data_IF_728897755935
#
_entry.id   IF_728897755935
#
_cell.length_a   1.000
_cell.length_b   1.000
_cell.length_c   1.000
_cell.angle_alpha   90.00
_cell.angle_beta   90.00
_cell.angle_gamma   90.00
#
_symmetry.space_group_name_H-M   'P 1'
#
loop_
_entity.id
_entity.type
_entity.pdbx_description
1 polymer ?
#
# COMPACT_ATOMS: atom_id res chain seq x y z
N UNK A 1 -40.26 -27.62 24.45
CA UNK A 1 -40.89 -25.91 23.90
C UNK A 1 -39.53 -25.60 24.54
N UNK A 2 -38.70 -25.66 25.55
CA UNK A 2 -37.80 -25.00 26.28
C UNK A 2 -36.41 -25.29 25.16
N UNK A 3 -36.10 -26.39 25.18
CA UNK A 3 -35.11 -26.35 23.95
C UNK A 3 -35.24 -25.67 22.42
N UNK A 4 -35.97 -25.76 22.32
CA UNK A 4 -36.55 -24.70 20.79
C UNK A 4 -36.31 -23.33 21.27
N UNK A 5 -36.85 -22.73 22.20
CA UNK A 5 -36.66 -21.51 22.38
C UNK A 5 -35.36 -21.15 23.16
N UNK A 6 -34.43 -21.84 23.37
CA UNK A 6 -33.14 -21.49 23.32
C UNK A 6 -32.14 -22.14 22.43
N UNK A 7 -32.86 -22.63 21.01
CA UNK A 7 -31.95 -22.82 19.47
C UNK A 7 -32.52 -21.37 18.75
N UNK A 8 -33.70 -20.65 18.86
CA UNK A 8 -33.84 -19.89 18.24
C UNK A 8 -33.64 -18.76 18.96
N UNK A 9 -33.05 -18.70 20.34
CA UNK A 9 -32.60 -17.43 20.59
C UNK A 9 -30.73 -17.45 20.17
N UNK A 10 -30.65 -18.16 20.17
CA UNK A 10 -29.13 -18.88 20.15
C UNK A 10 -29.03 -18.21 18.45
N UNK A 11 -29.62 -18.99 17.38
CA UNK A 11 -29.52 -18.59 16.25
C UNK A 11 -29.93 -16.94 16.02
N UNK A 12 -31.33 -16.51 16.36
CA UNK A 12 -30.89 -14.79 16.53
C UNK A 12 -30.13 -13.99 17.24
N UNK A 13 -29.25 -14.47 17.85
CA UNK A 13 -28.12 -13.82 18.17
C UNK A 13 -27.04 -14.11 17.24
N UNK A 14 -26.83 -14.85 16.31
CA UNK A 14 -25.56 -15.18 15.91
C UNK A 14 -26.27 -14.62 14.57
N UNK A 15 -27.24 -14.50 13.94
CA UNK A 15 -28.35 -13.79 12.74
C UNK A 15 -27.39 -11.97 13.31
N UNK A 16 -28.00 -11.37 14.45
CA UNK A 16 -27.62 -10.07 14.30
C UNK A 16 -26.30 -9.58 15.02
N UNK A 17 -25.68 -10.56 15.23
CA UNK A 17 -24.07 -10.31 15.34
C UNK A 17 -23.61 -10.24 14.49
N UNK A 18 -23.73 -11.45 12.91
CA UNK A 18 -23.33 -10.83 11.37
C UNK A 18 -23.82 -9.81 10.84
N UNK A 19 -24.64 -9.33 11.01
CA UNK A 19 -25.24 -8.71 10.60
C UNK A 19 -24.60 -7.10 11.12
N UNK A 20 -24.45 -7.04 12.28
CA UNK A 20 -23.95 -5.92 13.36
C UNK A 20 -22.25 -5.93 12.36
N UNK A 21 -21.51 -7.09 12.44
CA UNK A 21 -20.67 -6.89 11.91
C UNK A 21 -19.88 -6.24 10.75
N UNK A 22 -21.30 -6.46 9.23
CA UNK A 22 -21.26 -5.75 8.28
C UNK A 22 -21.44 -4.63 7.89
N UNK A 23 -22.07 -3.67 8.89
CA UNK A 23 -22.47 -2.58 8.88
C UNK A 23 -21.82 -1.74 9.96
N UNK A 24 -20.86 -2.46 10.72
CA UNK A 24 -20.24 -1.28 11.42
C UNK A 24 -19.13 -0.20 10.92
N UNK A 25 -19.11 1.04 11.39
CA UNK A 25 -18.92 2.24 10.91
C UNK A 25 -17.98 2.29 11.30
N UNK A 26 -16.81 2.30 9.78
CA UNK A 26 -15.50 2.71 9.38
C UNK A 26 -15.59 3.77 8.70
N UNK A 27 -14.18 4.89 9.85
CA UNK A 27 -13.83 5.85 9.13
C UNK A 27 -12.66 5.87 8.86
N UNK A 28 -12.44 5.78 7.20
CA UNK A 28 -11.20 5.80 6.85
C UNK A 28 -10.31 7.52 6.89
N UNK A 29 -9.11 7.53 6.58
CA UNK A 29 -8.48 9.06 6.03
C UNK A 29 -7.21 8.17 5.25
N UNK A 30 -7.87 8.49 4.01
CA UNK A 30 -6.88 7.95 2.81
C UNK A 30 -5.42 8.86 2.33
N UNK A 31 -4.42 8.26 2.24
CA UNK A 31 -3.50 9.23 2.24
C UNK A 31 -2.73 8.23 0.95
N UNK A 32 -2.63 9.00 0.05
CA UNK A 32 -2.25 8.57 -1.36
C UNK A 32 -0.34 9.61 -1.58
N UNK A 33 0.44 8.24 -1.69
CA UNK A 33 2.04 8.11 -1.51
C UNK A 33 2.95 7.76 -2.51
N UNK A 34 4.19 8.71 -2.53
CA UNK A 34 4.85 7.57 -3.82
C UNK A 34 5.74 6.36 -2.58
N UNK A 35 5.88 6.12 -3.84
CA UNK A 35 6.71 4.27 -3.19
C UNK A 35 8.23 5.04 -3.07
N UNK A 36 8.77 5.95 -3.68
CA UNK A 36 10.09 6.72 -3.78
C UNK A 36 10.43 7.75 -3.27
N UNK A 37 10.63 8.63 -2.38
CA UNK A 37 11.19 10.32 -2.26
C UNK A 37 12.24 10.14 -2.20
N UNK A 38 13.33 9.44 -2.57
CA UNK A 38 14.82 9.84 -2.59
C UNK A 38 15.59 9.75 -1.81
N UNK A 39 17.09 9.58 -1.78
CA UNK A 39 17.41 9.88 -0.79
C UNK A 39 17.78 11.26 0.12
N UNK A 40 17.65 12.42 -0.80
CA UNK A 40 17.65 13.18 -0.64
C UNK A 40 16.42 14.58 -0.38
N UNK A 41 15.27 13.78 0.38
CA UNK A 41 14.22 14.40 -0.17
C UNK A 41 13.74 15.46 0.45
N UNK A 42 13.13 16.63 -0.21
CA UNK A 42 12.91 17.83 0.90
C UNK A 42 11.34 17.73 1.37
N UNK A 43 10.50 16.55 1.22
CA UNK A 43 9.01 16.31 1.35
C UNK A 43 9.10 16.56 2.83
N UNK A 44 8.19 17.57 3.21
CA UNK A 44 7.63 17.43 5.06
C UNK A 44 6.60 16.53 5.20
N UNK A 45 6.93 15.46 5.40
CA UNK A 45 6.59 14.33 6.26
C UNK A 45 5.47 14.76 7.61
N UNK A 46 5.65 16.05 8.21
CA UNK A 46 4.98 16.52 9.03
C UNK A 46 3.55 16.59 8.62
N UNK A 47 3.23 17.36 7.90
CA UNK A 47 1.72 17.21 7.61
C UNK A 47 1.36 15.71 7.30
N UNK A 48 1.35 14.91 6.47
CA UNK A 48 0.56 13.56 6.34
C UNK A 48 0.48 12.94 7.94
N UNK A 49 1.73 13.18 8.91
CA UNK A 49 1.48 12.54 10.00
C UNK A 49 0.90 13.29 10.94
N UNK A 50 1.21 14.45 10.84
CA UNK A 50 -0.12 15.14 11.94
C UNK A 50 -1.59 15.14 11.31
N UNK A 51 -1.81 15.02 10.51
CA UNK A 51 -3.44 15.20 10.37
C UNK A 51 -3.96 13.49 10.17
N UNK A 52 -2.90 12.20 10.67
CA UNK A 52 -3.36 11.39 10.69
C UNK A 52 -2.90 11.09 12.47
N UNK A 53 -2.43 11.98 13.23
CA UNK A 53 -2.48 11.61 14.40
C UNK A 53 -3.62 12.16 15.19
N UNK A 54 -3.66 13.44 14.04
CA UNK A 54 -5.45 14.44 14.75
C UNK A 54 -6.51 13.11 14.21
N UNK A 55 -6.53 12.75 13.46
CA UNK A 55 -7.00 11.59 13.45
C UNK A 55 -7.46 10.47 14.02
N UNK A 56 -6.64 10.26 14.60
CA UNK A 56 -6.29 8.97 15.98
C UNK A 56 -6.69 7.65 15.36
N UNK A 57 -6.38 7.16 14.43
CA UNK A 57 -6.77 6.17 14.31
C UNK A 57 -6.42 4.74 15.04
N UNK A 58 -7.41 3.79 14.79
CA UNK A 58 -7.10 2.57 15.48
C UNK A 58 -5.94 1.29 14.83
N UNK A 59 -6.17 1.61 13.62
CA UNK A 59 -5.52 1.05 12.53
C UNK A 59 -4.83 1.50 11.32
N UNK A 60 -3.31 1.03 10.99
CA UNK A 60 -3.11 1.61 9.92
C UNK A 60 -2.78 0.37 8.53
N UNK A 61 -3.14 0.36 7.66
CA UNK A 61 -3.31 -0.61 6.36
C UNK A 61 -2.51 0.28 5.18
N UNK A 62 -1.63 -0.95 4.97
CA UNK A 62 -0.72 -1.00 3.54
C UNK A 62 -0.98 -1.72 2.52
N UNK A 63 -0.54 -1.16 1.25
CA UNK A 63 -0.26 -1.68 0.25
C UNK A 63 1.00 -3.07 0.33
N UNK A 64 0.23 -4.25 1.09
CA UNK A 64 0.89 -5.50 1.17
C UNK A 64 0.23 -6.31 1.04
N UNK A 65 0.73 -7.23 0.39
CA UNK A 65 -0.16 -8.87 0.79
C UNK A 65 -0.21 -9.17 2.51
N UNK A 66 -0.82 -10.15 2.62
CA UNK A 66 -1.01 -11.19 3.68
C UNK A 66 -0.45 -12.51 3.88
N UNK A 67 0.50 -12.35 4.67
CA UNK A 67 1.21 -14.34 4.15
C UNK A 67 0.19 -15.06 3.55
N UNK A 68 -1.56 -14.89 4.01
CA UNK A 68 -1.88 -16.44 3.38
C UNK A 68 -2.46 -15.96 1.50
N UNK A 69 -2.63 -14.51 1.67
CA UNK A 69 -2.68 -13.61 0.05
C UNK A 69 -1.65 -14.72 -0.61
N UNK A 70 -0.18 -14.25 -0.22
CA UNK A 70 1.11 -14.09 -0.49
C UNK A 70 0.82 -15.79 -1.01
N UNK A 71 0.80 -16.39 0.08
CA UNK A 71 0.93 -18.02 -0.41
C UNK A 71 0.23 -18.65 -1.18
N UNK A 72 -0.84 -17.75 -1.93
CA UNK A 72 -2.14 -18.00 -2.53
C UNK A 72 -1.86 -17.53 -4.15
N UNK A 73 -0.37 -17.59 -4.34
CA UNK A 73 0.04 -16.55 -5.51
C UNK A 73 1.13 -16.97 -6.18
N UNK A 74 0.50 -17.83 -7.58
CA UNK A 74 2.29 -17.84 -7.78
C UNK A 74 3.26 -17.30 -8.50
N UNK A 75 2.03 -15.85 -8.76
CA UNK A 75 3.09 -14.80 -9.61
C UNK A 75 2.21 -13.30 -8.92
N UNK A 76 3.14 -12.52 -9.03
CA UNK A 76 2.66 -10.85 -8.50
C UNK A 76 4.14 -10.50 -8.64
N UNK A 77 3.46 -8.77 -9.06
CA UNK A 77 4.25 -7.78 -8.76
C UNK A 77 6.02 -7.54 -9.00
N UNK A 78 6.08 -8.25 -7.44
CA UNK A 78 7.15 -7.78 -7.25
C UNK A 78 7.90 -9.11 -6.45
N UNK A 79 7.40 -10.79 -6.65
CA UNK A 79 7.90 -11.97 -6.88
C UNK A 79 9.21 -11.94 -6.47
N UNK A 80 9.94 -11.76 -7.43
CA UNK A 80 11.46 -12.06 -7.88
C UNK A 80 12.42 -11.22 -6.66
N UNK A 81 12.18 -10.03 -6.41
CA UNK A 81 12.77 -9.19 -5.53
C UNK A 81 12.67 -9.63 -3.95
N UNK A 82 11.56 -10.22 -3.90
CA UNK A 82 10.92 -10.95 -2.03
C UNK A 82 11.45 -12.10 -2.23
N UNK A 83 11.97 -12.62 -2.92
CA UNK A 83 12.14 -14.19 -3.26
C UNK A 83 13.68 -14.18 -2.95
N UNK A 84 14.58 -12.97 -3.66
CA UNK A 84 15.90 -12.98 -3.22
C UNK A 84 16.20 -12.32 -1.62
N UNK A 85 15.00 -11.64 -1.73
CA UNK A 85 15.32 -10.96 0.20
C UNK A 85 14.41 -12.26 1.15
N UNK A 86 13.64 -13.45 0.75
CA UNK A 86 13.49 -14.57 1.34
C UNK A 86 15.04 -15.54 1.24
N UNK A 87 15.96 -15.71 0.17
CA UNK A 87 16.47 -16.52 0.07
C UNK A 87 17.82 -15.92 1.16
N UNK A 88 17.91 -14.78 0.88
CA UNK A 88 19.21 -14.10 1.70
C UNK A 88 18.83 -14.51 3.35
N UNK A 89 17.52 -13.98 3.64
CA UNK A 89 17.63 -13.72 5.22
C UNK A 89 17.14 -15.75 5.60
N UNK A 90 17.13 -16.40 4.55
CA UNK A 90 17.32 -17.94 5.05
C UNK A 90 18.60 -18.64 5.32
N UNK A 91 19.54 -17.90 4.13
CA UNK A 91 20.87 -18.07 3.69
C UNK A 91 21.65 -17.71 5.62
N UNK A 92 20.93 -16.53 6.08
CA UNK A 92 21.72 -16.37 7.35
C UNK A 92 22.05 -17.51 8.63
N UNK A 93 20.74 -18.38 8.10
CA UNK A 93 20.71 -19.69 8.99
C UNK A 93 20.37 -19.67 10.53
N UNK A 94 19.54 -18.73 10.74
CA UNK A 94 18.48 -18.13 11.68
C UNK A 94 17.14 -19.14 11.83
N UNK A 95 17.00 -20.42 12.52
CA UNK A 95 16.22 -21.35 12.57
C UNK A 95 14.66 -20.57 12.80
N UNK A 96 13.51 -20.45 12.18
CA UNK A 96 12.42 -20.48 12.35
C UNK A 96 11.91 -21.67 13.38
N UNK A 97 11.22 -20.78 14.65
CA UNK A 97 10.77 -21.69 15.56
C UNK A 97 9.34 -22.72 15.22
N UNK A 98 9.35 -23.53 15.93
CA UNK A 98 8.46 -25.04 15.30
C UNK A 98 6.96 -24.41 14.99
N UNK A 99 6.78 -23.66 15.84
CA UNK A 99 5.48 -22.93 15.68
C UNK A 99 5.45 -21.30 15.30
N UNK A 100 6.13 -21.22 14.32
CA UNK A 100 5.73 -19.57 14.28
C UNK A 100 4.95 -18.79 14.53
N UNK A 101 3.55 -19.40 14.21
CA UNK A 101 2.29 -18.57 14.68
C UNK A 101 2.22 -18.14 16.02
N UNK A 102 2.51 -19.04 17.21
CA UNK A 102 2.29 -19.35 18.67
C UNK A 102 4.02 -18.09 18.72
N UNK A 103 4.82 -18.37 18.07
CA UNK A 103 6.12 -17.53 18.16
C UNK A 103 6.24 -16.40 18.43
N UNK A 104 5.23 -15.58 16.91
CA UNK A 104 5.41 -14.26 17.02
C UNK A 104 3.97 -13.81 17.70
N UNK A 105 2.47 -14.21 18.12
CA UNK A 105 2.15 -13.98 19.11
C UNK A 105 2.80 -13.52 20.85
N UNK A 106 3.63 -14.44 21.18
CA UNK A 106 4.15 -14.44 22.18
C UNK A 106 5.05 -12.88 21.96
N UNK A 107 5.88 -12.77 21.12
CA UNK A 107 6.67 -11.88 20.45
C UNK A 107 6.11 -10.43 20.80
N UNK A 108 5.14 -9.76 19.97
CA UNK A 108 3.86 -9.37 20.01
C UNK A 108 3.64 -8.78 21.74
N UNK A 109 3.15 -10.00 22.49
CA UNK A 109 2.83 -10.05 23.67
C UNK A 109 4.49 -9.22 24.80
N UNK A 110 5.46 -9.53 24.07
CA UNK A 110 6.83 -9.28 25.20
C UNK A 110 7.22 -7.89 24.96
N UNK A 111 7.16 -7.35 22.94
CA UNK A 111 7.70 -6.25 22.89
C UNK A 111 6.78 -5.47 23.32
N UNK A 112 5.32 -5.74 23.59
CA UNK A 112 4.32 -4.73 24.06
C UNK A 112 5.30 -4.21 25.32
N UNK A 113 5.11 -5.30 26.26
CA UNK A 113 5.63 -4.67 27.49
C UNK A 113 7.01 -4.65 28.04
N UNK A 114 7.94 -4.69 27.11
CA UNK A 114 9.36 -4.60 27.04
C UNK A 114 9.84 -4.14 25.73
N UNK A 115 9.55 -3.47 25.11
CA UNK A 115 10.22 -2.09 23.80
C UNK A 115 11.16 -2.15 23.57
N UNK A 116 11.91 -2.68 24.55
CA UNK A 116 13.75 -2.35 24.31
C UNK A 116 14.31 -3.31 24.22
N UNK A 117 13.61 -4.75 24.06
CA UNK A 117 14.54 -6.05 23.92
C UNK A 117 14.46 -6.07 22.47
N UNK A 118 15.76 -5.41 22.57
CA UNK A 118 15.56 -5.26 20.72
C UNK A 118 15.92 -6.93 20.24
N UNK A 119 16.90 -7.62 20.63
CA UNK A 119 17.31 -9.30 20.09
C UNK A 119 15.94 -9.92 20.14
N UNK A 120 14.79 -9.54 20.95
CA UNK A 120 13.62 -10.51 20.46
C UNK A 120 12.77 -10.14 19.53
N UNK A 121 12.66 -8.27 19.09
CA UNK A 121 12.07 -7.83 17.93
C UNK A 121 13.01 -8.31 16.78
N UNK A 122 14.60 -8.35 16.86
CA UNK A 122 15.45 -8.90 15.67
C UNK A 122 14.78 -10.71 15.21
N UNK A 123 14.40 -11.28 16.21
CA UNK A 123 13.92 -12.51 16.28
C UNK A 123 12.65 -12.37 15.43
N UNK A 124 11.29 -11.40 15.90
CA UNK A 124 10.18 -11.36 15.43
C UNK A 124 10.08 -10.57 14.10
N UNK A 125 11.37 -9.91 13.93
CA UNK A 125 11.18 -9.28 12.52
C UNK A 125 11.54 -10.45 11.37
N UNK A 126 12.32 -11.65 11.81
CA UNK A 126 12.92 -12.49 11.20
C UNK A 126 11.86 -13.38 10.65
N UNK A 127 11.02 -13.65 11.95
CA UNK A 127 10.11 -14.62 12.19
C UNK A 127 8.70 -14.00 11.21
N UNK A 128 8.60 -12.80 10.38
CA UNK A 128 7.59 -12.67 9.97
C UNK A 128 7.65 -12.32 8.93
N UNK A 129 9.11 -12.44 8.21
CA UNK A 129 9.73 -12.34 7.21
C UNK A 129 9.96 -13.91 6.49
N UNK A 130 9.96 -14.42 7.24
CA UNK A 130 10.04 -16.21 6.89
C UNK A 130 8.63 -16.55 6.91
N UNK A 131 7.51 -15.72 7.42
CA UNK A 131 5.76 -16.52 7.68
C UNK A 131 5.33 -15.26 6.59
N UNK A 132 6.35 -14.64 5.76
CA UNK A 132 5.59 -13.89 3.95
C UNK A 132 4.88 -12.48 4.75
N UNK A 133 4.84 -12.25 6.36
CA UNK A 133 4.25 -10.94 6.78
C UNK A 133 5.25 -9.77 6.64
N UNK A 134 5.69 -9.59 5.49
CA UNK A 134 6.43 -8.46 4.73
C UNK A 134 6.28 -7.12 5.41
N UNK A 135 4.52 -6.69 5.54
CA UNK A 135 4.13 -5.16 6.11
C UNK A 135 4.89 -5.47 7.41
N UNK A 136 4.50 -6.33 8.33
CA UNK A 136 5.03 -5.85 9.81
C UNK A 136 6.82 -6.62 9.65
N UNK A 137 7.05 -7.28 8.99
CA UNK A 137 8.80 -6.97 8.82
C UNK A 137 9.10 -5.96 8.67
N UNK A 138 8.62 -5.27 7.46
CA UNK A 138 9.68 -3.76 7.19
C UNK A 138 9.03 -3.04 8.39
N UNK A 139 8.03 -2.77 9.24
CA UNK A 139 7.85 -2.23 10.45
C UNK A 139 8.72 -2.33 11.37
N UNK A 140 9.13 -3.80 11.81
CA UNK A 140 10.27 -4.56 12.54
C UNK A 140 11.64 -3.59 12.85
N UNK A 141 11.81 -4.06 11.03
CA UNK A 141 13.06 -3.37 10.93
C UNK A 141 13.11 -1.75 10.71
N UNK A 142 12.26 -1.05 10.28
CA UNK A 142 12.12 0.22 10.68
C UNK A 142 12.41 0.54 12.19
N UNK A 143 11.46 -0.11 13.02
CA UNK A 143 11.64 0.55 14.73
C UNK A 143 12.92 0.16 15.37
N UNK A 144 14.06 -1.06 14.12
CA UNK A 144 15.04 -1.65 14.48
C UNK A 144 16.12 -0.65 14.03
N UNK A 145 16.16 -0.05 13.16
CA UNK A 145 16.72 1.05 12.56
C UNK A 145 16.68 2.13 13.09
N UNK A 146 15.49 2.96 13.95
CA UNK A 146 15.83 4.18 14.66
C UNK A 146 16.41 3.57 16.07
N UNK A 147 16.23 2.69 16.70
CA UNK A 147 16.72 2.28 17.86
C UNK A 147 18.52 1.99 17.28
N UNK A 148 19.05 1.88 16.41
CA UNK A 148 20.14 1.18 16.56
C UNK A 148 21.52 2.11 16.81
N UNK A 149 21.62 3.44 16.83
CA UNK A 149 22.43 4.25 17.06
C UNK A 149 22.38 4.26 18.93
N UNK A 150 21.79 3.45 19.75
CA UNK A 150 21.80 3.10 20.63
C UNK A 150 22.73 1.97 21.07
N UNK A 151 22.86 0.83 20.37
CA UNK A 151 22.87 -0.53 20.46
C UNK A 151 24.37 -0.55 20.82
N UNK A 152 24.85 -1.73 21.92
CA UNK A 152 25.87 -1.93 22.22
C UNK A 152 26.61 -3.00 21.50
N UNK A 153 27.68 -3.60 21.68
CA UNK A 153 28.50 -4.48 20.76
C UNK A 153 27.61 -5.81 20.95
N UNK A 154 26.78 -6.80 21.84
CA UNK A 154 26.28 -7.65 21.59
C UNK A 154 25.00 -7.27 20.79
N UNK A 155 24.69 -6.90 20.80
CA UNK A 155 23.45 -5.70 19.69
C UNK A 155 23.60 -5.98 18.29
N UNK A 156 24.83 -5.32 17.77
CA UNK A 156 25.50 -4.94 16.38
C UNK A 156 25.74 -6.75 16.31
N UNK A 157 26.35 -7.39 17.17
CA UNK A 157 26.80 -8.39 16.73
C UNK A 157 25.42 -9.64 16.64
N UNK A 158 24.71 -9.41 17.41
CA UNK A 158 23.12 -9.98 17.00
C UNK A 158 22.45 -9.72 15.82
N UNK A 159 22.18 -8.24 15.76
CA UNK A 159 21.87 -7.79 14.29
C UNK A 159 22.22 -8.65 13.46
N UNK A 160 23.73 -8.67 13.17
CA UNK A 160 24.48 -9.09 12.52
C UNK A 160 24.11 -10.57 11.98
N UNK A 161 23.80 -11.66 12.99
CA UNK A 161 23.90 -12.97 12.99
C UNK A 161 22.46 -13.46 12.80
N UNK A 162 20.98 -12.19 12.92
CA UNK A 162 20.10 -12.68 12.91
C UNK A 162 19.31 -12.48 11.80
N UNK A 163 19.71 -10.89 11.23
CA UNK A 163 19.16 -10.10 10.04
C UNK A 163 20.28 -9.94 8.86
N UNK A 164 21.29 -10.06 9.22
CA UNK A 164 22.77 -9.02 8.05
C UNK A 164 22.87 -8.22 8.48
N UNK A 165 24.33 -7.75 7.68
CA UNK A 165 24.94 -5.81 7.70
C UNK A 165 23.92 -5.43 7.39
N UNK A 166 23.61 -4.32 7.88
CA UNK A 166 22.81 -2.93 7.20
C UNK A 166 22.70 -2.65 6.12
N UNK A 167 23.96 -2.63 5.32
CA UNK A 167 24.37 -1.87 4.27
C UNK A 167 23.43 -3.37 3.13
N UNK A 168 23.71 -5.01 3.12
CA UNK A 168 22.89 -6.03 3.22
C UNK A 168 21.61 -5.60 2.81
N UNK A 169 20.92 -5.49 3.76
CA UNK A 169 19.54 -5.10 4.20
C UNK A 169 18.80 -3.76 3.12
N UNK A 170 19.83 -2.65 3.27
CA UNK A 170 19.76 -2.00 2.28
C UNK A 170 19.61 -2.18 0.74
N UNK A 171 20.68 -2.76 0.37
CA UNK A 171 21.13 -3.64 -1.23
C UNK A 171 19.84 -4.21 -1.33
N UNK A 172 19.10 -5.03 -0.70
CA UNK A 172 17.83 -5.76 -0.70
C UNK A 172 16.85 -5.18 -0.80
N UNK A 173 16.54 -3.50 -0.37
CA UNK A 173 14.97 -3.12 -0.63
C UNK A 173 14.36 -2.77 0.62
N UNK A 174 15.58 -2.84 1.89
CA UNK A 174 14.73 -2.27 3.37
C UNK A 174 15.37 -0.68 2.98
N UNK A 175 14.71 0.19 2.14
CA UNK A 175 14.74 1.60 1.94
C UNK A 175 14.18 2.47 2.97
N UNK A 176 14.93 3.56 3.27
CA UNK A 176 15.18 4.71 4.26
C UNK A 176 13.89 5.79 3.12
N UNK A 177 13.91 5.95 1.91
CA UNK A 177 12.99 6.85 0.95
C UNK A 177 11.77 6.34 0.78
N UNK A 178 11.43 5.97 1.09
CA UNK A 178 9.54 4.65 0.43
C UNK A 178 8.58 5.78 1.64
N UNK A 179 7.72 5.72 1.43
CA UNK A 179 6.26 5.70 2.34
C UNK A 179 6.18 5.16 3.41
N UNK A 180 6.47 4.28 3.64
CA UNK A 180 6.60 3.18 4.96
C UNK A 180 7.54 4.16 6.34
N UNK A 181 9.10 4.42 5.78
CA UNK A 181 9.42 4.67 6.54
C UNK A 181 9.66 5.60 7.37
N UNK A 182 9.02 7.02 6.00
CA UNK A 182 8.49 8.27 6.27
C UNK A 182 7.50 8.39 6.71
N UNK A 183 6.03 7.89 6.53
CA UNK A 183 4.98 8.06 6.52
C UNK A 183 4.26 7.49 7.49
N UNK A 184 4.00 6.28 7.19
CA UNK A 184 3.13 4.90 7.80
C UNK A 184 3.85 4.43 9.08
N UNK A 185 5.20 4.26 9.20
CA UNK A 185 5.64 3.71 10.22
C UNK A 185 5.50 4.79 11.36
N UNK A 186 6.01 6.02 11.17
CA UNK A 186 6.01 6.61 11.76
C UNK A 186 4.55 7.29 12.65
N UNK A 187 3.52 6.74 12.10
CA UNK A 187 2.10 7.09 12.40
C UNK A 187 1.95 5.97 13.21
N UNK A 188 2.02 4.78 13.05
CA UNK A 188 1.93 3.60 13.49
C UNK A 188 2.80 3.40 15.21
N UNK A 189 3.85 3.82 14.83
CA UNK A 189 4.74 4.11 15.95
C UNK A 189 4.06 5.11 17.38
N UNK A 190 3.92 6.68 16.53
CA UNK A 190 3.01 7.80 17.15
C UNK A 190 1.98 7.27 17.97
N UNK A 191 1.29 6.01 17.26
CA UNK A 191 -0.19 5.92 18.35
C UNK A 191 0.06 4.36 18.86
N UNK A 192 1.31 4.03 18.98
CA UNK A 192 1.54 2.65 19.56
C UNK A 192 0.88 1.41 19.09
N UNK A 193 0.26 2.01 17.17
CA UNK A 193 0.08 0.87 16.71
C UNK A 193 1.16 -0.40 16.32
N UNK A 194 0.99 -1.66 16.67
CA UNK A 194 1.69 -2.84 17.04
C UNK A 194 1.73 -3.17 15.31
N UNK A 195 1.34 -2.94 14.48
CA UNK A 195 1.04 -3.89 13.11
C UNK A 195 0.56 -2.96 12.47
N UNK A 196 1.12 -3.07 10.65
CA UNK A 196 0.39 -2.97 9.82
C UNK A 196 -0.22 -3.79 8.77
N UNK A 197 -1.69 -3.77 8.95
CA UNK A 197 -2.76 -5.02 8.42
C UNK A 197 -2.85 -4.51 6.78
N UNK A 198 -2.19 -5.76 6.11
CA UNK A 198 -2.38 -6.02 4.92
C UNK A 198 -3.43 -6.05 4.05
N UNK A 199 -3.50 -5.04 3.18
CA UNK A 199 -5.31 -4.81 2.21
C UNK A 199 -4.35 -5.06 0.72
N UNK A 200 -3.45 -5.37 0.22
CA UNK A 200 -3.29 -5.14 -1.24
C UNK A 200 -3.96 -6.61 -2.14
N UNK A 201 -4.37 -6.96 -3.33
CA UNK A 201 -4.86 -7.75 -3.74
C UNK A 201 -4.04 -8.01 -5.04
N UNK A 202 -3.01 -8.80 -4.90
CA UNK A 202 -2.57 -8.90 -6.88
C UNK A 202 -2.88 -10.44 -7.65
N UNK A 203 -4.38 -10.41 -7.06
CA UNK A 203 -4.75 -11.81 -8.03
C UNK A 203 -5.01 -11.26 -9.24
N UNK A 204 -5.01 -10.09 -9.90
CA UNK A 204 -5.09 -10.19 -11.21
C UNK A 204 -3.75 -9.40 -11.60
N UNK A 205 -2.76 -9.53 -11.01
CA UNK A 205 -1.72 -8.88 -11.76
C UNK A 205 -1.15 -9.53 -12.91
N UNK A 206 -0.81 -10.98 -13.24
CA UNK A 206 -0.75 -11.19 -14.67
C UNK A 206 -1.58 -10.98 -15.34
N UNK A 207 -2.84 -11.35 -15.52
CA UNK A 207 -3.47 -10.17 -16.37
C UNK A 207 -3.40 -9.15 -16.90
N UNK A 208 -3.39 -8.14 -15.86
CA UNK A 208 -2.78 -6.68 -15.92
C UNK A 208 -1.88 -6.43 -16.53
N UNK A 209 -0.54 -7.54 -15.68
CA UNK A 209 0.18 -7.09 -16.38
C UNK A 209 0.22 -7.30 -18.44
N UNK A 210 -0.27 -8.91 -18.31
CA UNK A 210 -0.37 -8.92 -20.23
C UNK A 210 -1.25 -7.70 -20.85
N UNK A 211 -2.42 -7.01 -20.58
CA UNK A 211 -2.90 -6.07 -21.05
C UNK A 211 -2.38 -4.69 -21.05
N UNK A 212 -1.65 -4.28 -19.94
CA UNK A 212 -0.39 -3.63 -20.26
C UNK A 212 0.82 -3.41 -21.09
N UNK A 213 1.32 -4.19 -20.93
CA UNK A 213 2.05 -4.99 -22.36
C UNK A 213 1.63 -4.84 -23.65
N UNK A 214 0.47 -4.84 -23.57
CA UNK A 214 0.12 -5.23 -25.27
C UNK A 214 -0.66 -3.76 -25.24
N UNK A 215 -0.75 -2.98 -24.56
CA UNK A 215 -1.31 -1.21 -24.56
C UNK A 215 -0.27 -0.57 -24.67
N UNK A 216 0.78 -0.77 -23.93
CA UNK A 216 2.07 -0.01 -24.38
C UNK A 216 2.47 -0.47 -25.70
N UNK A 217 2.75 -1.54 -25.90
CA UNK A 217 3.22 -1.86 -27.63
C UNK A 217 2.45 -1.56 -28.60
N UNK A 218 1.20 -0.99 -28.61
CA UNK A 218 0.08 -0.69 -29.51
C UNK A 218 -0.13 1.31 -29.14
N UNK A 219 0.46 1.35 -28.08
CA UNK A 219 0.19 3.22 -27.83
C UNK A 219 1.29 3.84 -28.84
N UNK A 220 1.80 2.83 -28.51
CA UNK A 220 3.76 3.46 -29.28
C UNK A 220 3.40 4.06 -30.94
N UNK A 221 2.93 2.42 -31.39
CA UNK A 221 2.69 2.89 -32.52
C UNK A 221 1.52 3.68 -33.08
N UNK A 222 0.49 4.06 -32.00
CA UNK A 222 -0.36 4.92 -31.97
C UNK A 222 0.11 6.84 -32.24
N UNK A 223 1.19 6.86 -31.33
CA UNK A 223 1.87 7.61 -30.69
C UNK A 223 2.38 8.51 -32.39
N UNK A 224 3.49 7.23 -32.59
CA UNK A 224 4.24 7.32 -33.99
C UNK A 224 3.06 7.46 -35.16
N UNK A 225 2.57 7.26 -35.24
CA UNK A 225 1.20 7.31 -36.42
C UNK A 225 0.37 8.85 -36.27
N UNK A 226 -0.21 9.44 -35.10
CA UNK A 226 -1.15 10.69 -34.91
C UNK A 226 0.46 11.31 -34.71
N UNK A 227 1.75 11.61 -34.44
CA UNK A 227 3.16 12.98 -35.01
C UNK A 227 3.23 12.86 -36.56
N UNK A 228 2.95 11.74 -36.95
CA UNK A 228 2.95 11.79 -38.70
C UNK A 228 2.25 12.79 -39.51
N UNK A 229 1.03 12.90 -39.15
CA UNK A 229 0.08 13.66 -39.20
C UNK A 229 -0.33 14.92 -38.31
N UNK A 230 0.52 15.86 -38.64
CA UNK A 230 0.63 17.02 -37.54
C UNK A 230 -1.15 17.58 -37.92
N UNK A 231 -1.39 17.69 -39.27
CA UNK A 231 -2.68 18.93 -39.59
C UNK A 231 -4.02 17.89 -39.33
N UNK A 232 -4.13 17.02 -38.79
CA UNK A 232 -5.27 15.79 -38.16
C UNK A 232 -5.77 16.79 -36.95
N UNK A 233 -7.43 16.39 -36.83
CA UNK A 233 -7.52 16.83 -35.37
C UNK A 233 -7.55 15.89 -34.20
N UNK A 234 -7.18 14.60 -35.04
CA UNK A 234 -6.42 13.56 -33.67
C UNK A 234 -5.31 14.21 -32.83
N UNK A 235 -4.05 14.91 -34.09
CA UNK A 235 -2.98 15.22 -33.53
C UNK A 235 -3.47 16.22 -32.90
N UNK A 236 -4.23 17.22 -33.55
CA UNK A 236 -4.43 18.76 -32.26
C UNK A 236 -5.21 17.85 -30.81
N UNK A 237 -6.06 17.31 -30.68
CA UNK A 237 -5.90 16.65 -29.35
C UNK A 237 -5.31 15.69 -28.71
N UNK A 238 -4.66 15.37 -29.51
CA UNK A 238 -3.21 14.29 -28.83
C UNK A 238 -2.35 15.48 -28.33
N UNK A 239 -2.19 16.29 -29.06
CA UNK A 239 -1.14 17.27 -28.68
C UNK A 239 -1.62 18.20 -27.21
N UNK A 240 -2.87 18.75 -27.54
CA UNK A 240 -3.35 19.37 -26.40
C UNK A 240 -3.22 19.01 -25.01
N UNK A 241 -3.35 17.48 -25.07
CA UNK A 241 -3.44 16.44 -23.90
C UNK A 241 -2.01 16.80 -23.35
N UNK A 242 -0.87 16.36 -24.09
CA UNK A 242 0.67 16.88 -24.09
C UNK A 242 1.09 17.49 -23.48
N UNK A 243 0.25 18.70 -23.59
CA UNK A 243 0.49 20.30 -23.07
C UNK A 243 -0.07 20.06 -21.85
N UNK A 244 -0.71 19.37 -21.62
CA UNK A 244 -1.32 19.43 -20.53
C UNK A 244 -0.71 18.61 -19.38
N UNK A 245 -0.44 18.05 -19.84
CA UNK A 245 0.42 16.43 -19.42
C UNK A 245 2.16 17.46 -18.42
N UNK A 246 2.59 18.10 -19.39
CA UNK A 246 3.55 18.92 -19.29
C UNK A 246 3.24 19.98 -18.03
N UNK A 247 2.16 20.43 -18.19
CA UNK A 247 1.68 21.83 -16.90
C UNK A 247 1.35 21.19 -16.04
N UNK A 248 0.75 20.22 -15.82
CA UNK A 248 0.72 19.02 -14.67
C UNK A 248 1.87 18.37 -14.10
N UNK A 249 3.07 17.99 -15.01
CA UNK A 249 3.89 17.67 -14.80
C UNK A 249 5.13 18.88 -13.67
N UNK A 250 5.12 19.89 -14.29
CA UNK A 250 5.50 21.20 -13.29
C UNK A 250 5.05 21.92 -12.64
N UNK A 251 3.81 21.64 -11.99
CA UNK A 251 2.88 21.47 -10.98
C UNK A 251 3.21 20.79 -9.96
N UNK A 252 3.33 19.67 -10.19
CA UNK A 252 3.55 18.20 -9.44
C UNK A 252 5.17 18.44 -9.08
N UNK A 253 6.29 18.71 -10.07
CA UNK A 253 7.81 19.48 -9.49
C UNK A 253 8.10 20.46 -8.62
N UNK A 254 7.04 21.52 -8.95
CA UNK A 254 6.96 22.71 -8.06
C UNK A 254 6.60 22.21 -7.01
N UNK A 255 5.43 21.59 -6.40
CA UNK A 255 4.63 21.25 -5.52
C UNK A 255 6.53 20.33 -4.59
N UNK A 256 6.81 19.20 -5.20
CA UNK A 256 7.67 18.33 -4.71
C UNK A 256 9.16 19.18 -4.14
N UNK A 257 9.75 20.03 -5.03
CA UNK A 257 10.47 20.93 -4.31
C UNK A 257 10.11 21.89 -3.06
N UNK A 258 8.61 22.02 -3.09
CA UNK A 258 7.96 22.72 -2.22
C UNK A 258 8.16 22.16 -0.45
N UNK A 259 8.52 20.39 -0.91
CA UNK A 259 8.44 19.65 0.28
C UNK A 259 6.15 19.19 0.39
N UNK A 260 5.79 19.59 -1.03
CA UNK A 260 4.38 19.40 -0.82
C UNK A 260 4.18 18.46 -1.69
N UNK A 261 4.97 17.29 -2.11
CA UNK A 261 4.56 15.63 -3.13
C UNK A 261 3.49 15.73 -2.33
N UNK A 262 3.87 15.21 -1.57
CA UNK A 262 2.21 14.03 -0.59
C UNK A 262 1.14 14.92 -1.28
N UNK A 263 0.94 16.13 -0.61
CA UNK A 263 -0.33 17.28 -0.77
C UNK A 263 -0.91 16.83 -2.34
N UNK A 264 0.71 16.96 -3.20
CA UNK A 264 0.01 16.93 -4.28
C UNK A 264 -0.49 15.40 -5.19
N UNK A 265 -0.25 14.76 -4.40
CA UNK A 265 -0.50 13.32 -4.88
C UNK A 265 -2.10 12.64 -4.65
N UNK A 266 -2.67 13.98 -3.54
CA UNK A 266 -3.82 13.71 -3.37
C UNK A 266 -4.86 14.85 -3.60
N UNK A 267 -4.42 15.06 -4.92
CA UNK A 267 -5.09 15.28 -5.47
C UNK A 267 -6.14 15.68 -7.07
N UNK A 268 -7.30 16.49 -7.52
CA UNK A 268 -7.08 15.52 -8.99
C UNK A 268 -6.61 15.89 -10.34
N UNK A 269 -5.76 16.94 -10.13
CA UNK A 269 -4.24 17.20 -10.80
C UNK A 269 -3.42 15.70 -11.11
N UNK A 270 -3.57 15.38 -9.96
CA UNK A 270 -2.75 14.05 -9.95
C UNK A 270 -3.42 13.58 -10.73
N UNK A 271 -4.54 13.00 -10.12
CA UNK A 271 -5.60 11.78 -11.07
C UNK A 271 -5.33 11.80 -12.38
N UNK A 272 -5.57 13.11 -12.65
CA UNK A 272 -5.16 13.85 -14.35
C UNK A 272 -4.42 12.83 -14.95
N UNK A 273 -2.79 13.82 -14.20
CA UNK A 273 -1.27 13.62 -14.61
C UNK A 273 -1.54 11.77 -14.89
N UNK A 274 -1.93 10.73 -13.52
CA UNK A 274 -1.87 9.89 -13.71
C UNK A 274 -2.55 8.68 -14.87
N UNK A 275 -4.20 9.23 -15.60
CA UNK A 275 -4.38 8.86 -16.50
C UNK A 275 -3.57 9.05 -17.51
N UNK A 276 -3.22 10.23 -17.83
CA UNK A 276 -2.32 10.54 -18.82
C UNK A 276 -1.08 9.94 -19.14
N UNK A 277 -0.60 9.67 -18.02
CA UNK A 277 0.90 9.02 -18.12
C UNK A 277 1.02 7.74 -17.72
N UNK A 278 0.21 6.68 -16.73
CA UNK A 278 0.59 5.55 -16.23
C UNK A 278 -0.51 4.78 -17.11
N UNK A 279 -1.61 5.63 -17.62
CA UNK A 279 -3.14 4.96 -18.06
C UNK A 279 -3.26 5.44 -19.78
N UNK A 280 -2.19 5.62 -20.61
CA UNK A 280 -1.83 6.03 -21.93
C UNK A 280 -2.84 7.29 -22.47
N UNK A 281 -3.28 7.98 -21.56
CA UNK A 281 -4.14 8.85 -21.81
C UNK A 281 -6.01 8.62 -21.57
N UNK A 282 -6.11 7.44 -21.55
CA UNK A 282 -6.90 6.91 -20.67
C UNK A 282 -8.39 7.42 -21.59
N UNK A 283 -9.55 8.06 -20.63
CA UNK A 283 -10.34 8.11 -21.79
C UNK A 283 -10.60 9.72 -22.49
N UNK A 284 -9.37 10.34 -22.16
CA UNK A 284 -9.49 11.46 -22.88
C UNK A 284 -8.34 11.43 -24.97
N UNK A 285 -8.27 10.07 -25.03
CA UNK A 285 -7.98 9.64 -26.29
C UNK A 285 -8.92 8.93 -26.71
N UNK A 286 -10.05 8.57 -26.44
CA UNK A 286 -10.63 7.37 -26.69
C UNK A 286 -11.96 8.22 -28.33
N UNK A 287 -11.45 7.39 -29.01
CA UNK A 287 -12.09 7.73 -30.28
C UNK A 287 -11.43 8.62 -31.52
N UNK A 288 -10.06 8.95 -31.05
CA UNK A 288 -8.95 8.96 -32.00
C UNK A 288 -8.82 7.77 -33.05
N UNK A 289 -8.53 8.28 -33.91
CA UNK A 289 -8.42 7.39 -35.35
C UNK A 289 -6.80 6.55 -34.76
N UNK A 290 -6.82 4.80 -34.83
CA UNK A 290 -5.76 4.28 -34.28
C UNK A 290 -5.76 4.21 -32.51
N UNK A 291 -5.90 4.99 -31.85
CA UNK A 291 -5.25 4.85 -30.30
C UNK A 291 -6.52 3.28 -29.88
N UNK A 292 -5.62 2.36 -29.42
CA UNK A 292 -5.72 1.42 -28.55
C UNK A 292 -6.91 1.41 -27.88
N UNK A 293 -7.92 1.69 -27.92
CA UNK A 293 -9.06 2.00 -26.97
C UNK A 293 -9.39 0.61 -26.01
N UNK A 294 -9.61 -0.32 -26.96
CA UNK A 294 -9.82 -1.60 -26.57
C UNK A 294 -9.24 -2.03 -25.54
N UNK A 295 -7.83 -2.20 -25.97
CA UNK A 295 -7.17 -2.51 -25.30
C UNK A 295 -6.41 -1.75 -23.95
N UNK A 296 -6.89 -0.26 -23.88
CA UNK A 296 -6.59 0.77 -23.19
C UNK A 296 -7.84 -0.14 -21.80
N UNK A 297 -9.09 -0.42 -22.22
CA UNK A 297 -10.39 -0.84 -21.39
C UNK A 297 -10.11 -1.93 -21.18
N UNK A 298 -9.57 -2.72 -21.75
CA UNK A 298 -8.96 -4.05 -21.09
C UNK A 298 -7.95 -3.98 -19.85
N UNK A 299 -7.36 -3.20 -19.91
CA UNK A 299 -5.90 -2.75 -18.90
C UNK A 299 -6.38 -2.58 -17.81
N UNK A 300 -7.72 -1.15 -17.81
CA UNK A 300 -8.33 -0.65 -16.98
C UNK A 300 -9.11 -1.47 -15.76
N UNK A 301 -9.77 -2.49 -16.89
CA UNK A 301 -10.88 -3.21 -16.39
C UNK A 301 -9.63 -4.30 -15.18
N UNK A 302 -8.51 -4.76 -15.49
CA UNK A 302 -7.84 -5.32 -14.28
C UNK A 302 -7.26 -4.26 -13.07
N UNK A 303 -7.11 -3.27 -13.54
CA UNK A 303 -6.69 -2.23 -12.45
C UNK A 303 -7.46 -1.87 -11.79
N UNK A 304 -9.35 -1.78 -12.11
CA UNK A 304 -9.94 -1.85 -11.61
C UNK A 304 -10.50 -2.86 -10.28
N UNK A 305 -10.48 -4.20 -10.56
CA UNK A 305 -10.38 -5.61 -10.26
C UNK A 305 -9.66 -5.30 -9.25
N UNK A 306 -8.71 -5.36 -9.29
CA UNK A 306 -7.31 -4.81 -8.27
C UNK A 306 -7.80 -4.14 -7.01
N UNK A 307 -7.75 -2.98 -7.53
CA UNK A 307 -8.57 -1.81 -6.33
C UNK A 307 -9.47 -2.19 -5.49
N UNK A 308 -11.01 -2.83 -6.42
CA UNK A 308 -11.96 -3.42 -5.49
C UNK A 308 -11.41 -4.87 -4.83
N UNK A 309 -10.42 -5.57 -5.03
CA UNK A 309 -10.28 -6.34 -4.07
C UNK A 309 -9.57 -5.67 -3.06
N UNK A 310 -8.83 -4.44 -3.70
CA UNK A 310 -7.87 -4.20 -1.97
C UNK A 310 -8.66 -3.32 -1.18
N UNK A 311 -9.95 -2.53 -1.97
CA UNK A 311 -11.04 -1.99 -0.46
C UNK A 311 -11.86 -3.41 0.24
N UNK A 312 -12.14 -4.48 -0.32
CA UNK A 312 -12.55 -5.38 0.37
C UNK A 312 -11.85 -6.03 1.10
N UNK A 313 -11.05 -6.18 0.99
CA UNK A 313 -9.45 -6.70 2.00
C UNK A 313 -9.44 -5.66 3.41
N UNK A 314 -9.49 -4.64 2.98
CA UNK A 314 -9.55 -3.44 3.76
C UNK A 314 -10.68 -2.95 4.59
N UNK A 315 -11.72 -3.37 4.42
CA UNK A 315 -12.88 -3.23 5.08
C UNK A 315 -13.52 -4.44 5.93
N UNK A 316 -13.53 -5.61 5.20
CA UNK A 316 -13.39 -6.57 6.13
C UNK A 316 -12.45 -6.97 6.73
N UNK A 317 -11.19 -6.71 6.76
CA UNK A 317 -10.00 -6.60 7.79
C UNK A 317 -10.10 -6.03 8.90
N UNK A 318 -10.69 -5.19 8.61
CA UNK A 318 -10.74 -3.92 9.22
C UNK A 318 -12.22 -3.88 10.26
N UNK A 319 -13.15 -4.23 9.80
CA UNK A 319 -14.83 -5.06 10.57
C UNK A 319 -13.90 -6.31 11.77
N UNK A 320 -13.30 -7.22 10.80
CA UNK A 320 -12.36 -8.20 11.72
C UNK A 320 -12.06 -8.27 12.71
N UNK A 321 -10.94 -6.79 12.99
CA UNK A 321 -10.15 -6.44 13.51
C UNK A 321 -10.43 -5.72 14.40
N UNK A 322 -12.58 -5.20 14.39
CA UNK A 322 -12.83 -4.47 15.26
C UNK A 322 -12.57 -2.91 15.05
N UNK A 323 -11.59 -2.80 14.14
CA UNK A 323 -11.19 -0.93 14.09
C UNK A 323 -12.23 -0.36 13.52
N UNK A 324 -12.28 1.14 13.96
CA UNK A 324 -13.16 1.82 13.47
C UNK A 324 -12.90 3.06 13.08
N UNK A 325 -11.37 3.80 13.11
CA UNK A 325 -10.88 5.24 12.23
C UNK A 325 -9.60 4.23 11.98
N UNK A 326 -9.13 4.24 10.41
CA UNK A 326 -8.20 3.59 10.11
C UNK A 326 -7.14 4.41 8.97
N UNK A 327 -6.39 4.66 8.80
CA UNK A 327 -5.40 5.55 8.36
C UNK A 327 -4.69 4.47 7.01
N UNK A 328 -4.82 4.65 5.75
CA UNK A 328 -4.73 3.99 4.65
C UNK A 328 -3.29 4.30 3.86
N UNK A 329 -2.71 3.82 3.34
CA UNK A 329 -1.34 3.81 2.89
C UNK A 329 -0.71 3.15 1.49
N UNK A 330 -1.09 3.65 0.19
CA UNK A 330 -0.96 2.93 -1.05
C UNK A 330 -0.30 4.10 -1.94
N UNK A 331 -0.12 3.31 -2.61
CA UNK A 331 0.70 4.35 -3.60
C UNK A 331 -0.13 5.04 -4.77
N UNK A 332 0.04 6.81 -5.33
CA UNK A 332 -0.83 7.34 -5.37
C UNK A 332 -1.72 7.06 -6.54
N UNK A 333 -1.71 6.58 -7.47
CA UNK A 333 -2.24 6.11 -8.72
C UNK A 333 -3.40 4.92 -8.20
N UNK A 334 -3.74 4.82 -7.22
CA UNK A 334 -4.70 3.88 -6.35
C UNK A 334 -5.96 4.97 -6.14
N UNK A 335 -5.30 6.13 -6.07
CA UNK A 335 -5.85 7.21 -4.84
C UNK A 335 -7.99 7.22 -5.54
N UNK A 336 -7.84 7.70 -6.85
CA UNK A 336 -9.45 8.04 -7.34
C UNK A 336 -10.15 6.92 -6.98
N UNK A 337 -9.99 6.12 -7.70
CA UNK A 337 -10.52 4.54 -8.10
C UNK A 337 -10.76 4.35 -6.31
N UNK A 338 -9.75 3.94 -5.61
CA UNK A 338 -10.33 3.53 -4.39
C UNK A 338 -10.80 4.23 -3.47
N UNK A 339 -10.95 5.41 -3.71
CA UNK A 339 -11.44 6.36 -2.95
C UNK A 339 -13.38 6.60 -3.27
N UNK A 340 -13.40 6.47 -4.46
CA UNK A 340 -14.98 6.31 -5.01
C UNK A 340 -15.05 4.75 -4.73
N UNK A 341 -14.47 3.88 -4.85
CA UNK A 341 -15.15 2.37 -4.72
C UNK A 341 -15.50 2.37 -3.12
N UNK A 342 -14.56 2.60 -2.25
CA UNK A 342 -14.91 3.21 -0.67
C UNK A 342 -15.93 4.13 -0.56
N UNK A 343 -15.70 5.10 -0.98
CA UNK A 343 -17.50 6.15 -0.65
C UNK A 343 -18.50 5.53 -1.09
N UNK A 344 -18.61 4.24 -2.09
CA UNK A 344 -20.05 3.51 -2.28
C UNK A 344 -20.04 2.45 -1.24
N UNK A 345 -19.05 2.15 -0.21
CA UNK A 345 -19.16 0.91 0.55
C UNK A 345 -19.86 1.40 1.99
N UNK A 346 -20.85 0.22 1.67
CA UNK A 346 -22.03 0.53 3.22
C UNK A 346 -21.39 1.10 4.60
N UNK A 347 -21.87 1.63 5.26
CA UNK A 347 -21.05 2.20 6.31
C UNK A 347 -19.33 2.39 6.36
N UNK A 348 -18.98 2.76 5.54
CA UNK A 348 -17.68 4.13 5.08
C UNK A 348 -17.65 5.13 4.93
N UNK A 349 -16.75 5.65 5.21
CA UNK A 349 -16.85 7.28 5.40
C UNK A 349 -15.45 7.71 5.10
N UNK A 350 -15.13 7.92 3.83
CA UNK A 350 -13.60 8.44 3.51
C UNK A 350 -13.34 10.09 3.49
N UNK A 351 -12.19 10.02 4.18
CA UNK A 351 -11.57 11.79 4.07
C UNK A 351 -10.70 11.27 3.16
N UNK A 352 -10.31 12.24 2.42
CA UNK A 352 -8.79 12.39 2.10
C UNK A 352 -7.64 13.06 2.38
N UNK A 353 -6.60 12.79 2.00
CA UNK A 353 -5.31 13.86 3.14
C UNK A 353 -5.72 15.14 2.85
N UNK A 354 -5.82 15.92 2.19
CA UNK A 354 -5.97 17.20 1.72
C UNK A 354 -7.82 17.83 2.40
N UNK A 355 -8.70 16.93 2.47
CA UNK A 355 -10.26 17.28 3.03
C UNK A 355 -9.96 17.37 4.42
N UNK A 356 -9.32 16.29 5.18
CA UNK A 356 -9.52 15.85 6.39
C UNK A 356 -8.97 17.41 7.82
N UNK A 357 -10.14 17.64 8.35
CA UNK A 357 -9.95 19.06 9.15
C UNK A 357 -9.80 20.14 8.27
N UNK A 358 -10.47 20.06 7.20
CA UNK A 358 -10.86 21.56 6.69
C UNK A 358 -12.08 21.97 7.24
#
# INVERSE_FOLDING_TARGET
MKFLITLLLFSVSFLAKAQSTANQPIEILFIAASHDYGSKSVEDFSYPINKALAFKPDAVFGENLSPEDYDALDRHWNKEAIDKRLAYLTQIGHKLPKNPKAFIARQYKLLHKHPNFHQERMKLAHALFLTHDFGNASYQFYRLDKMRPAFGKEEITAFTQLLGPVDSLKNLGFRRTNEYYNIFHPIAQALHIEKIMPMDCQKFNTPWSKAWEKTDSLYKLFETAVEADTNSADYRTYAALQKESNVLQQRMNTAVRAGKGTAFFNTSEWDKLTDIGNFYGNHYLFGLKGFPENEVRDMLTYWTLRNEGMCQNLVSRARKAGAKRVVVGVGASHRELMVDILKAMPGVTVYTLNEYGQ
#
